data_IF_958135106616
#
_entry.id   IF_958135106616
#
_cell.length_a   1.000
_cell.length_b   1.000
_cell.length_c   1.000
_cell.angle_alpha   90.00
_cell.angle_beta   90.00
_cell.angle_gamma   90.00
#
_symmetry.space_group_name_H-M   'P 1'
#
loop_
_entity.id
_entity.type
_entity.pdbx_description
1 polymer ?
#
# COMPACT_ATOMS: atom_id res chain seq x y z
N UNK A 1 21.89 -16.12 -24.76
CA UNK A 1 23.56 -15.51 -25.17
C UNK A 1 24.31 -15.74 -23.80
N UNK A 2 23.70 -14.71 -23.41
CA UNK A 2 24.48 -13.80 -21.58
C UNK A 2 24.94 -14.78 -20.53
N UNK A 3 23.77 -15.48 -20.02
CA UNK A 3 24.02 -16.18 -19.56
C UNK A 3 25.01 -17.76 -19.52
N UNK A 4 25.10 -18.47 -20.91
CA UNK A 4 25.64 -19.41 -21.57
C UNK A 4 27.11 -18.48 -21.60
N UNK A 5 27.44 -17.72 -21.86
CA UNK A 5 29.05 -16.89 -21.72
C UNK A 5 29.77 -16.79 -20.19
N UNK A 6 28.36 -16.30 -19.09
CA UNK A 6 28.99 -16.55 -17.83
C UNK A 6 28.97 -17.86 -17.22
N UNK A 7 28.01 -18.75 -17.62
CA UNK A 7 28.31 -20.35 -17.48
C UNK A 7 29.76 -20.89 -17.54
N UNK A 8 30.05 -20.63 -19.15
CA UNK A 8 31.47 -20.68 -20.07
C UNK A 8 32.50 -20.06 -19.34
N UNK A 9 32.32 -19.11 -18.43
CA UNK A 9 33.61 -18.27 -17.51
C UNK A 9 33.55 -19.05 -16.61
N UNK A 10 32.57 -19.53 -15.96
CA UNK A 10 32.82 -20.30 -15.26
C UNK A 10 33.33 -21.62 -14.84
N UNK A 11 32.71 -22.27 -16.12
CA UNK A 11 33.12 -23.49 -16.32
C UNK A 11 35.06 -23.78 -16.63
N UNK A 12 35.55 -22.47 -17.28
CA UNK A 12 36.51 -21.94 -18.02
C UNK A 12 37.36 -21.79 -16.95
N UNK A 13 37.09 -21.32 -15.75
CA UNK A 13 37.33 -20.41 -14.32
C UNK A 13 36.81 -20.83 -13.35
N UNK A 14 36.58 -21.71 -12.47
CA UNK A 14 35.19 -21.44 -11.39
C UNK A 14 35.62 -20.34 -10.71
N UNK A 15 36.85 -19.63 -10.28
CA UNK A 15 37.56 -18.58 -9.11
C UNK A 15 37.00 -17.45 -9.72
N UNK A 16 36.68 -16.47 -10.37
CA UNK A 16 36.15 -15.75 -11.30
C UNK A 16 34.88 -15.08 -10.24
N UNK A 17 34.86 -14.36 -9.62
CA UNK A 17 34.24 -13.43 -8.71
C UNK A 17 33.25 -12.75 -9.66
N UNK A 18 33.54 -12.06 -10.52
CA UNK A 18 33.07 -11.38 -11.69
C UNK A 18 31.85 -12.47 -12.41
N UNK A 19 32.02 -13.29 -12.66
CA UNK A 19 31.54 -14.24 -13.29
C UNK A 19 30.45 -14.58 -12.80
N UNK A 20 30.44 -15.16 -11.81
CA UNK A 20 29.79 -15.53 -10.51
C UNK A 20 28.27 -14.59 -10.70
N UNK A 21 28.78 -13.01 -10.22
CA UNK A 21 28.35 -11.77 -10.16
C UNK A 21 27.38 -11.39 -10.94
N UNK A 22 28.03 -11.31 -12.35
CA UNK A 22 27.36 -11.45 -13.64
C UNK A 22 26.31 -12.42 -13.82
N UNK A 23 26.31 -13.77 -13.20
CA UNK A 23 25.15 -15.17 -13.78
C UNK A 23 24.39 -14.43 -12.77
N UNK A 24 24.82 -13.92 -11.55
CA UNK A 24 23.83 -13.85 -10.42
C UNK A 24 22.85 -12.84 -11.05
N UNK A 25 23.41 -12.10 -11.48
CA UNK A 25 22.46 -10.44 -11.90
C UNK A 25 21.90 -11.27 -13.22
N UNK A 26 22.11 -12.38 -14.27
CA UNK A 26 20.99 -12.46 -15.21
C UNK A 26 20.29 -13.37 -14.28
N UNK A 27 20.27 -14.49 -13.58
CA UNK A 27 19.51 -15.19 -12.62
C UNK A 27 18.25 -14.64 -11.58
N UNK A 28 18.91 -13.61 -11.57
CA UNK A 28 17.86 -12.44 -10.57
C UNK A 28 16.28 -11.83 -11.68
N UNK A 29 17.29 -11.30 -13.16
CA UNK A 29 16.53 -10.74 -14.13
C UNK A 29 15.63 -11.70 -14.81
N UNK A 30 15.43 -12.88 -14.66
CA UNK A 30 15.07 -13.98 -14.85
C UNK A 30 14.04 -14.66 -13.87
N UNK A 31 13.78 -13.52 -12.49
CA UNK A 31 13.01 -14.16 -11.29
C UNK A 31 13.78 -15.14 -10.53
N UNK A 32 15.08 -16.05 -10.82
CA UNK A 32 15.45 -17.14 -10.26
C UNK A 32 16.19 -16.32 -8.82
N UNK A 33 15.38 -16.07 -7.88
CA UNK A 33 15.88 -15.78 -6.60
C UNK A 33 17.05 -16.77 -5.79
N UNK A 34 16.62 -17.39 -5.69
CA UNK A 34 17.53 -18.74 -4.82
C UNK A 34 18.78 -19.10 -5.54
N UNK A 35 19.01 -18.91 -7.14
CA UNK A 35 19.97 -19.66 -7.68
C UNK A 35 20.83 -18.18 -8.05
N UNK A 36 20.21 -17.11 -8.41
CA UNK A 36 20.52 -15.72 -7.78
C UNK A 36 21.47 -15.52 -6.92
N UNK A 37 20.74 -15.87 -5.86
CA UNK A 37 21.63 -15.78 -4.38
C UNK A 37 22.83 -16.61 -3.79
N UNK A 38 22.87 -17.88 -4.81
CA UNK A 38 23.68 -18.75 -4.69
C UNK A 38 24.62 -18.13 -5.47
N UNK A 39 24.89 -17.55 -6.13
CA UNK A 39 25.91 -16.99 -7.38
C UNK A 39 26.58 -15.85 -6.50
N UNK A 40 25.40 -15.12 -6.18
CA UNK A 40 26.37 -13.73 -5.18
C UNK A 40 26.97 -14.16 -4.09
N UNK A 41 26.43 -15.63 -3.47
CA UNK A 41 27.37 -15.77 -2.44
C UNK A 41 28.50 -16.41 -2.89
N UNK A 42 28.85 -17.05 -4.13
CA UNK A 42 29.68 -18.03 -4.23
C UNK A 42 31.29 -16.34 -4.46
N UNK A 43 30.48 -15.63 -5.08
CA UNK A 43 31.52 -14.56 -5.80
C UNK A 43 31.77 -13.56 -4.54
N UNK A 44 31.03 -13.41 -3.52
CA UNK A 44 31.21 -13.41 -2.57
C UNK A 44 32.29 -13.76 -1.43
N UNK A 45 32.39 -14.90 -1.52
CA UNK A 45 33.32 -16.66 -0.91
C UNK A 45 34.66 -15.92 -1.67
N UNK A 46 34.47 -15.77 -3.02
CA UNK A 46 35.92 -15.86 -3.54
C UNK A 46 36.66 -14.68 -3.79
N UNK A 47 36.14 -13.32 -3.55
CA UNK A 47 36.09 -12.09 -3.33
C UNK A 47 35.40 -11.25 -2.20
N UNK A 48 36.00 -11.46 -0.98
CA UNK A 48 35.31 -10.83 0.12
C UNK A 48 35.32 -9.45 0.19
N UNK A 49 36.21 -8.38 -0.55
CA UNK A 49 35.77 -7.25 -0.83
C UNK A 49 35.62 -6.55 -1.99
N UNK A 50 34.17 -7.77 -2.79
CA UNK A 50 33.41 -7.10 -4.03
C UNK A 50 32.54 -6.31 -3.22
N UNK A 51 32.39 -4.74 -3.09
CA UNK A 51 31.14 -4.77 -2.30
C UNK A 51 30.13 -4.83 -3.44
N UNK A 52 30.24 -4.46 -4.75
CA UNK A 52 29.18 -4.43 -5.68
C UNK A 52 28.34 -6.15 -5.53
N UNK A 53 29.34 -7.38 -5.33
CA UNK A 53 28.30 -8.46 -4.80
C UNK A 53 27.32 -8.33 -3.88
N UNK A 54 28.06 -7.77 -2.77
CA UNK A 54 27.03 -7.70 -1.28
C UNK A 54 26.03 -6.91 -1.98
N UNK A 55 26.00 -6.01 -2.89
CA UNK A 55 24.91 -4.98 -2.78
C UNK A 55 24.06 -5.44 -3.70
N UNK A 56 24.35 -6.66 -4.57
CA UNK A 56 23.56 -7.01 -5.57
C UNK A 56 22.76 -8.60 -5.14
N UNK A 57 23.35 -9.12 -4.00
CA UNK A 57 22.74 -9.90 -3.07
C UNK A 57 21.87 -9.61 -1.89
N UNK A 58 22.02 -7.86 -1.53
CA UNK A 58 20.84 -7.64 -0.79
C UNK A 58 19.65 -7.08 -1.55
N UNK A 59 20.11 -6.76 -3.21
CA UNK A 59 18.95 -6.74 -3.48
C UNK A 59 18.21 -8.19 -3.83
N UNK A 60 18.93 -9.26 -4.69
CA UNK A 60 18.07 -10.15 -3.85
C UNK A 60 17.28 -10.91 -3.03
N UNK A 61 18.03 -10.74 -2.09
CA UNK A 61 17.51 -10.81 -0.92
C UNK A 61 16.14 -10.21 0.16
N UNK A 62 16.17 -8.56 -0.43
CA UNK A 62 14.78 -7.78 -0.74
C UNK A 62 13.75 -8.01 -0.98
N UNK A 63 14.00 -8.76 -2.76
CA UNK A 63 13.09 -9.37 -3.23
C UNK A 63 12.67 -10.74 -3.11
N UNK A 64 13.40 -11.35 -1.99
CA UNK A 64 13.11 -12.35 -1.21
C UNK A 64 12.51 -12.13 0.02
N UNK A 65 12.04 -10.57 0.56
CA UNK A 65 12.01 -10.31 2.01
C UNK A 65 12.46 -11.22 2.60
N UNK A 66 13.74 -11.22 2.47
CA UNK A 66 14.85 -11.55 3.87
C UNK A 66 15.68 -9.75 4.23
N UNK A 67 14.58 -9.34 5.03
CA UNK A 67 15.08 -7.69 5.14
C UNK A 67 16.76 -7.97 6.10
N UNK A 68 16.54 -8.83 6.96
CA UNK A 68 17.90 -8.92 7.80
C UNK A 68 19.05 -8.87 7.56
N UNK A 69 18.81 -9.89 6.53
CA UNK A 69 20.14 -10.18 5.81
C UNK A 69 20.29 -9.63 4.82
N UNK A 70 19.33 -8.83 4.07
CA UNK A 70 19.54 -7.92 3.34
C UNK A 70 20.12 -6.37 3.78
N UNK A 71 19.88 -6.20 4.73
CA UNK A 71 20.35 -5.11 5.49
C UNK A 71 22.13 -5.19 6.51
N UNK A 72 22.59 -6.46 7.01
CA UNK A 72 23.84 -6.96 6.53
C UNK A 72 24.55 -6.79 5.55
N UNK A 73 24.24 -7.07 4.25
CA UNK A 73 24.80 -7.39 3.29
C UNK A 73 24.98 -5.75 2.70
N UNK A 74 23.94 -4.39 3.09
CA UNK A 74 24.03 -3.36 2.25
C UNK A 74 25.00 -2.45 3.32
N UNK A 75 25.07 -3.49 4.38
CA UNK A 75 26.33 -2.79 5.46
C UNK A 75 27.36 -3.03 4.98
N UNK A 76 27.66 -4.27 4.81
CA UNK A 76 28.99 -4.93 4.46
C UNK A 76 29.41 -4.25 2.74
N UNK A 77 28.46 -3.84 2.01
CA UNK A 77 29.03 -3.41 1.05
C UNK A 77 29.16 -1.66 1.26
N UNK A 78 28.65 -1.00 2.10
CA UNK A 78 28.71 0.66 2.32
C UNK A 78 30.68 0.07 3.69
N UNK A 79 30.66 -0.87 4.02
CA UNK A 79 31.65 -0.81 4.77
C UNK A 79 33.14 -0.94 3.87
N UNK A 80 32.82 -1.88 2.66
CA UNK A 80 33.93 -2.08 1.57
C UNK A 80 34.16 -0.91 0.83
N UNK A 81 33.33 0.07 0.76
CA UNK A 81 33.21 0.97 -0.25
C UNK A 81 32.34 2.50 0.65
N UNK A 82 33.10 3.21 1.16
CA UNK A 82 32.12 4.25 2.12
C UNK A 82 31.49 5.32 1.13
N UNK A 83 31.89 5.37 -0.20
CA UNK A 83 31.61 5.89 -1.39
C UNK A 83 30.39 5.37 -2.14
N UNK A 84 29.28 4.80 -1.57
CA UNK A 84 28.64 4.02 -2.79
C UNK A 84 27.25 4.24 -2.38
N UNK A 85 26.07 5.03 -3.02
CA UNK A 85 25.40 5.73 -2.57
C UNK A 85 24.02 4.37 -2.95
N UNK A 86 24.40 3.86 -4.09
CA UNK A 86 23.22 2.66 -4.41
C UNK A 86 22.86 1.95 -3.07
N UNK A 87 24.42 1.64 -2.37
CA UNK A 87 24.05 0.69 -0.82
C UNK A 87 23.34 1.40 -0.05
N UNK A 88 23.76 2.77 0.06
CA UNK A 88 23.01 3.40 1.42
C UNK A 88 21.58 3.61 0.62
N UNK A 89 20.90 3.82 -0.63
CA UNK A 89 19.60 3.95 -1.27
C UNK A 89 18.67 2.49 -0.66
N UNK A 90 19.42 1.66 -0.84
CA UNK A 90 19.05 0.44 -0.61
C UNK A 90 18.99 0.27 0.49
N UNK A 91 19.77 0.17 1.87
CA UNK A 91 19.81 0.05 2.97
C UNK A 91 18.45 1.44 3.48
N UNK A 92 18.53 2.47 3.51
CA UNK A 92 16.93 3.06 3.64
C UNK A 92 15.74 2.60 3.42
N UNK A 93 15.77 1.68 2.46
CA UNK A 93 14.57 1.01 1.56
C UNK A 93 14.42 -0.38 2.64
N UNK A 94 15.38 -1.12 2.86
CA UNK A 94 15.26 -1.76 3.81
C UNK A 94 14.86 -1.79 4.99
N UNK A 95 16.11 -0.55 5.61
CA UNK A 95 15.47 0.04 7.38
C UNK A 95 13.99 0.58 7.19
N UNK A 96 13.28 1.18 6.38
CA UNK A 96 12.24 1.43 6.35
C UNK A 96 11.26 0.49 6.10
N UNK A 97 11.66 -0.94 5.60
CA UNK A 97 10.86 -2.52 5.64
C UNK A 97 10.77 -2.75 7.27
N UNK A 98 11.94 -2.47 8.03
CA UNK A 98 12.16 -3.02 8.99
C UNK A 98 11.71 -2.20 10.57
N UNK A 99 11.11 -0.99 9.81
CA UNK A 99 10.69 0.13 10.57
C UNK A 99 11.72 0.63 11.11
N UNK A 100 12.87 0.81 11.04
CA UNK A 100 14.22 1.64 11.70
C UNK A 100 13.96 3.15 11.19
N UNK A 101 13.49 3.80 11.10
CA UNK A 101 13.15 5.11 10.71
C UNK A 101 13.84 6.22 10.76
N UNK A 102 14.67 6.21 11.58
CA UNK A 102 15.75 7.28 11.89
C UNK A 102 17.07 6.46 11.25
N UNK A 103 17.23 5.44 10.57
CA UNK A 103 18.35 4.83 10.42
C UNK A 103 18.12 4.90 8.79
N UNK A 104 16.91 4.82 8.89
CA UNK A 104 16.70 4.93 7.76
C UNK A 104 16.64 5.94 6.83
N UNK A 105 16.45 7.43 7.52
CA UNK A 105 16.28 8.83 7.17
C UNK A 105 17.62 8.96 6.79
N UNK A 106 18.76 8.54 7.71
CA UNK A 106 19.87 8.85 7.98
C UNK A 106 21.05 8.50 6.55
N UNK A 107 20.04 7.14 6.49
CA UNK A 107 21.08 6.83 5.00
C UNK A 107 20.84 6.82 3.75
N UNK A 108 19.78 7.05 3.63
CA UNK A 108 19.08 8.19 2.71
C UNK A 108 19.69 9.37 2.42
N UNK A 109 19.46 10.20 3.16
CA UNK A 109 20.40 11.90 3.44
C UNK A 109 21.56 11.49 2.91
N UNK A 110 22.52 10.78 3.30
CA UNK A 110 23.72 10.13 3.51
C UNK A 110 23.85 9.83 1.94
N UNK A 111 22.89 8.82 1.11
CA UNK A 111 22.96 8.65 -0.07
C UNK A 111 22.87 10.14 -1.19
N UNK A 112 21.92 11.01 -0.73
CA UNK A 112 21.68 12.23 -1.33
C UNK A 112 23.18 12.97 -1.26
N UNK A 113 23.82 12.93 -0.30
CA UNK A 113 24.69 14.20 -0.17
C UNK A 113 26.16 13.43 -0.57
N UNK A 114 26.41 12.08 -1.04
CA UNK A 114 26.79 11.49 -1.82
C UNK A 114 26.47 11.96 -3.43
N UNK A 115 25.41 11.65 -3.81
CA UNK A 115 25.27 12.02 -5.05
C UNK A 115 23.80 12.86 -4.76
N UNK A 116 23.74 14.52 -4.75
CA UNK A 116 22.68 15.31 -4.93
C UNK A 116 21.80 15.32 -5.84
N UNK A 117 21.66 14.56 -7.38
CA UNK A 117 21.49 14.47 -8.49
C UNK A 117 20.73 12.88 -8.48
N UNK A 118 20.53 12.01 -7.33
CA UNK A 118 20.31 10.56 -7.39
C UNK A 118 18.97 10.64 -7.13
N UNK A 119 17.92 10.59 -8.00
CA UNK A 119 16.91 10.97 -8.77
C UNK A 119 15.75 9.47 -7.44
N UNK A 120 16.09 8.33 -7.56
CA UNK A 120 15.89 7.52 -6.58
C UNK A 120 16.17 7.45 -5.32
N UNK A 121 17.03 8.15 -4.38
CA UNK A 121 16.95 8.08 -3.08
C UNK A 121 16.68 9.73 -3.26
N UNK A 122 16.25 10.55 -3.45
CA UNK A 122 15.62 12.18 -3.52
C UNK A 122 13.93 10.79 -3.43
N UNK A 123 13.59 10.10 -4.09
CA UNK A 123 12.09 9.85 -4.01
C UNK A 123 11.71 8.90 -2.87
N UNK A 124 12.84 8.32 -2.40
CA UNK A 124 12.74 7.34 -1.26
C UNK A 124 12.49 7.76 0.12
N UNK A 125 13.28 8.94 0.07
CA UNK A 125 13.48 9.45 0.87
C UNK A 125 12.00 10.49 1.36
N UNK A 126 11.60 11.02 0.28
CA UNK A 126 10.48 11.87 -0.01
C UNK A 126 9.46 10.90 0.77
N UNK A 127 8.95 9.59 0.57
CA UNK A 127 8.03 9.13 0.82
C UNK A 127 8.28 8.33 2.04
N UNK A 128 9.53 8.71 2.64
CA UNK A 128 9.91 8.38 4.10
C UNK A 128 9.53 9.04 4.85
N UNK A 129 9.50 10.52 4.08
CA UNK A 129 9.29 12.15 4.76
C UNK A 129 7.68 11.90 4.93
N UNK A 130 6.94 11.45 3.87
CA UNK A 130 5.27 11.32 4.00
C UNK A 130 4.94 10.15 4.75
N UNK A 131 5.30 9.02 5.24
CA UNK A 131 5.16 8.49 6.35
C UNK A 131 5.31 8.89 8.05
N UNK A 132 6.56 9.92 7.24
CA UNK A 132 6.84 10.72 9.01
C UNK A 132 5.69 12.50 9.24
N UNK A 133 5.02 12.31 8.18
CA UNK A 133 4.07 13.98 7.94
C UNK A 133 4.90 14.75 8.25
N UNK A 134 6.62 14.90 7.18
CA UNK A 134 7.12 15.68 6.94
C UNK A 134 7.14 16.50 5.44
N UNK A 135 5.34 17.04 5.35
CA UNK A 135 4.95 17.46 3.82
C UNK A 135 5.94 18.10 3.53
N UNK A 136 6.15 19.31 4.10
CA UNK A 136 7.06 20.34 3.33
C UNK A 136 8.57 19.65 2.65
N UNK A 137 9.52 18.87 3.63
CA UNK A 137 10.79 18.35 3.44
C UNK A 137 10.30 17.12 2.01
N UNK A 138 9.35 16.59 2.09
CA UNK A 138 8.67 15.67 1.51
C UNK A 138 8.61 16.01 -0.44
N UNK A 139 7.75 17.20 -0.16
CA UNK A 139 7.54 18.14 -1.74
C UNK A 139 8.76 18.58 -2.41
N UNK A 140 9.75 19.52 -1.31
CA UNK A 140 10.79 19.57 -1.97
C UNK A 140 11.75 18.41 -2.77
N UNK A 141 11.97 17.36 -1.73
CA UNK A 141 12.36 16.38 -2.77
C UNK A 141 11.80 15.70 -3.44
N UNK A 142 10.60 15.96 -3.39
CA UNK A 142 9.94 15.07 -4.73
C UNK A 142 9.96 16.10 -6.36
N UNK A 143 9.95 17.64 -6.25
CA UNK A 143 10.38 18.80 -6.80
C UNK A 143 11.88 18.35 -7.26
N UNK A 144 12.82 18.26 -6.56
CA UNK A 144 14.38 17.77 -6.52
C UNK A 144 14.52 16.90 -7.29
N UNK A 145 13.30 15.77 -7.11
CA UNK A 145 13.77 14.23 -7.66
C UNK A 145 13.61 14.38 -9.60
N UNK A 146 12.14 15.28 -9.71
CA UNK A 146 11.62 16.04 -10.92
C UNK A 146 12.86 16.35 -11.54
N UNK A 147 13.82 17.05 -11.28
CA UNK A 147 14.46 18.00 -12.23
C UNK A 147 15.74 17.23 -12.44
N UNK A 148 15.96 15.72 -11.60
CA UNK A 148 17.15 15.22 -12.00
C UNK A 148 17.08 14.45 -13.33
N UNK A 149 16.90 14.86 -14.48
CA UNK A 149 17.19 14.37 -15.69
C UNK A 149 16.41 12.72 -16.64
N UNK A 150 16.83 12.15 -15.02
CA UNK A 150 16.10 10.66 -15.54
C UNK A 150 14.74 10.77 -15.47
N UNK A 151 14.28 9.51 -16.48
CA UNK A 151 12.82 9.83 -17.45
C UNK A 151 12.25 8.77 -15.83
N UNK A 152 12.40 7.69 -15.22
CA UNK A 152 12.10 6.90 -14.62
C UNK A 152 11.51 7.69 -12.74
N UNK A 153 12.71 8.51 -12.13
CA UNK A 153 12.41 9.86 -11.24
C UNK A 153 11.01 10.65 -11.72
N UNK A 154 11.52 11.34 -12.68
CA UNK A 154 10.57 12.12 -13.30
C UNK A 154 9.09 11.62 -13.21
N UNK A 155 8.81 10.74 -13.59
CA UNK A 155 7.00 9.85 -13.81
C UNK A 155 6.98 9.67 -12.39
N UNK A 156 7.56 9.04 -11.43
CA UNK A 156 6.71 8.91 -10.37
C UNK A 156 6.91 9.90 -9.08
N UNK A 157 7.61 10.98 -9.37
CA UNK A 157 7.84 12.10 -8.99
C UNK A 157 6.26 12.84 -9.12
N UNK A 158 6.20 12.88 -10.42
CA UNK A 158 5.07 13.48 -10.89
C UNK A 158 3.62 12.92 -10.21
N UNK A 159 3.49 11.47 -10.60
CA UNK A 159 2.43 10.64 -9.50
C UNK A 159 2.35 10.88 -8.48
N UNK A 160 3.40 11.10 -7.56
CA UNK A 160 3.11 11.50 -6.16
C UNK A 160 2.83 13.39 -6.07
N UNK A 161 3.13 13.79 -6.69
CA UNK A 161 3.36 15.50 -6.78
C UNK A 161 1.17 15.29 -7.19
N UNK A 162 0.71 14.86 -8.18
CA UNK A 162 -0.38 14.77 -8.19
C UNK A 162 -1.17 14.19 -7.11
N UNK A 163 -0.78 13.03 -6.32
CA UNK A 163 -1.75 12.67 -5.35
C UNK A 163 -1.83 13.26 -4.40
N UNK A 164 -0.39 14.47 -4.09
CA UNK A 164 -0.79 15.03 -2.89
C UNK A 164 -1.09 16.44 -3.44
N UNK A 165 -1.27 17.14 -4.50
CA UNK A 165 -1.98 18.04 -4.63
C UNK A 165 -3.64 17.75 -4.94
N UNK A 166 -3.80 16.55 -5.34
CA UNK A 166 -5.12 16.11 -5.17
C UNK A 166 -5.33 16.36 -4.07
N UNK A 167 -5.07 15.50 -2.64
CA UNK A 167 -5.10 15.41 -1.20
C UNK A 167 -5.36 16.84 -0.70
N UNK A 168 -4.84 18.00 -1.04
CA UNK A 168 -4.50 19.46 -1.04
C UNK A 168 -5.84 20.01 -1.79
N UNK A 169 -7.01 19.52 -2.55
CA UNK A 169 -8.29 19.99 -3.31
C UNK A 169 -7.50 20.50 -4.44
N UNK A 170 -5.83 20.88 -4.86
CA UNK A 170 -5.66 21.40 -6.10
C UNK A 170 -5.43 20.73 -6.97
N UNK A 171 -7.23 20.19 -7.77
CA UNK A 171 -7.04 19.75 -8.36
C UNK A 171 -6.30 20.24 -9.94
N UNK A 172 -6.17 21.18 -10.46
CA UNK A 172 -5.60 21.95 -11.96
C UNK A 172 -4.43 21.34 -11.60
N UNK A 173 -3.68 21.33 -10.42
CA UNK A 173 -2.55 20.85 -10.32
C UNK A 173 -1.76 19.46 -10.30
N UNK A 174 -2.95 18.92 -10.07
CA UNK A 174 -3.36 17.40 -9.67
C UNK A 174 -3.49 16.62 -11.28
N UNK A 175 -4.37 17.74 -12.27
CA UNK A 175 -4.39 16.93 -13.76
C UNK A 175 -3.28 17.63 -13.84
N UNK A 176 -2.15 18.55 -14.03
CA UNK A 176 -0.82 19.06 -14.79
C UNK A 176 0.11 18.00 -14.43
N UNK A 177 0.22 17.58 -13.02
CA UNK A 177 1.17 16.80 -12.81
C UNK A 177 0.82 15.23 -13.67
N UNK A 178 -0.09 14.73 -13.66
CA UNK A 178 -0.52 13.72 -14.04
C UNK A 178 -0.18 13.79 -15.60
N UNK A 179 -0.89 14.59 -16.39
CA UNK A 179 -0.12 15.14 -18.04
C UNK A 179 0.85 14.64 -18.08
N UNK A 180 1.95 15.37 -17.36
CA UNK A 180 3.57 15.35 -17.29
C UNK A 180 4.32 13.76 -17.10
N UNK A 181 3.41 12.90 -16.02
CA UNK A 181 3.59 11.89 -16.33
C UNK A 181 3.10 10.71 -17.27
N UNK A 182 2.46 11.20 -18.19
CA UNK A 182 1.46 10.54 -18.97
C UNK A 182 2.57 9.06 -19.93
N UNK A 183 3.56 9.31 -20.04
CA UNK A 183 4.18 8.58 -20.37
C UNK A 183 4.87 6.90 -19.45
N UNK A 184 4.41 7.14 -18.02
CA UNK A 184 4.26 6.47 -17.16
C UNK A 184 3.69 4.84 -17.64
N UNK A 185 2.86 4.83 -18.49
CA UNK A 185 2.02 3.83 -19.41
C UNK A 185 2.63 2.99 -19.95
N UNK A 186 3.57 4.00 -21.19
CA UNK A 186 4.53 3.17 -21.72
C UNK A 186 5.89 2.43 -21.13
N UNK A 187 6.09 2.50 -19.80
CA UNK A 187 7.17 1.83 -19.33
C UNK A 187 6.91 0.57 -18.71
N UNK A 188 7.93 -0.35 -19.46
CA UNK A 188 7.57 -2.10 -19.24
C UNK A 188 8.16 -2.06 -17.86
N UNK A 189 8.71 -1.22 -17.16
CA UNK A 189 9.46 -1.37 -15.75
C UNK A 189 8.60 -2.13 -15.02
N UNK A 190 8.12 -3.50 -14.33
CA UNK A 190 7.44 -3.47 -13.26
C UNK A 190 7.43 -2.65 -11.96
N UNK A 191 8.93 -1.52 -12.00
CA UNK A 191 8.75 -1.14 -11.00
C UNK A 191 7.96 0.63 -10.85
N UNK A 192 7.36 0.51 -11.80
CA UNK A 192 6.29 1.20 -11.94
C UNK A 192 4.86 1.22 -12.00
N UNK A 193 4.80 -0.26 -11.34
CA UNK A 193 3.08 -0.68 -11.72
C UNK A 193 2.19 -0.56 -10.54
N UNK A 194 2.78 0.45 -9.21
CA UNK A 194 2.19 0.80 -8.38
C UNK A 194 2.12 2.32 -8.72
N UNK A 195 2.87 2.82 -9.46
CA UNK A 195 2.74 4.56 -9.89
C UNK A 195 1.78 4.41 -10.99
N UNK A 196 1.58 3.10 -11.76
CA UNK A 196 0.51 3.30 -13.08
C UNK A 196 -0.91 3.33 -12.42
N UNK A 197 -1.68 2.33 -11.67
CA UNK A 197 -2.17 2.10 -11.10
C UNK A 197 -2.73 3.23 -10.20
N UNK A 198 -2.01 3.85 -9.31
CA UNK A 198 -2.00 5.06 -8.97
C UNK A 198 -2.87 6.66 -10.10
N UNK A 199 -2.07 6.61 -11.45
CA UNK A 199 -2.21 7.43 -12.54
C UNK A 199 -3.41 7.38 -13.09
N UNK A 200 -3.27 6.11 -13.30
CA UNK A 200 -5.02 5.85 -14.13
C UNK A 200 -6.02 6.13 -13.30
N UNK A 201 -5.88 5.38 -12.18
CA UNK A 201 -7.08 5.85 -11.23
C UNK A 201 -7.31 7.66 -10.69
N UNK A 202 -6.51 8.42 -10.44
CA UNK A 202 -6.67 9.45 -10.16
C UNK A 202 -6.92 10.46 -11.35
N UNK A 203 -6.27 10.19 -12.63
CA UNK A 203 -6.79 10.31 -14.20
C UNK A 203 -8.39 10.24 -13.81
N UNK A 204 -9.09 9.51 -13.66
CA UNK A 204 -10.61 8.67 -13.88
C UNK A 204 -11.42 9.19 -12.46
N UNK A 205 -10.77 9.69 -11.18
CA UNK A 205 -11.73 9.86 -10.42
C UNK A 205 -11.83 11.83 -10.77
N UNK A 206 -10.19 12.55 -11.32
CA UNK A 206 -10.32 13.58 -11.33
C UNK A 206 -11.57 14.09 -12.54
N UNK A 207 -11.91 13.29 -13.57
CA UNK A 207 -12.62 13.35 -14.49
C UNK A 207 -13.94 13.07 -14.08
N UNK A 208 -14.03 12.27 -13.15
CA UNK A 208 -15.58 12.02 -12.32
C UNK A 208 -15.62 13.42 -11.06
N UNK A 209 -14.69 13.79 -10.48
CA UNK A 209 -14.97 14.79 -9.30
C UNK A 209 -15.49 16.24 -9.57
N UNK A 210 -14.93 16.65 -11.24
CA UNK A 210 -15.59 17.77 -11.78
C UNK A 210 -17.30 17.60 -12.04
N UNK A 211 -18.07 16.67 -11.60
CA UNK A 211 -19.51 16.13 -11.28
C UNK A 211 -20.07 16.14 -10.62
N UNK A 212 -19.19 15.84 -9.33
CA UNK A 212 -19.59 15.58 -8.07
C UNK A 212 -19.17 16.52 -7.23
N UNK A 213 -18.82 17.29 -7.38
CA UNK A 213 -17.90 18.59 -6.78
C UNK A 213 -19.16 19.06 -5.73
N UNK A 214 -19.16 19.13 -4.27
CA UNK A 214 -20.00 20.31 -3.76
C UNK A 214 -20.50 21.48 -3.99
N UNK A 215 -21.24 21.93 -4.32
CA UNK A 215 -21.30 23.69 -4.37
C UNK A 215 -20.77 24.18 -3.14
N UNK A 216 -19.52 25.52 -3.03
CA UNK A 216 -19.08 25.81 -2.08
C UNK A 216 -19.90 26.32 -0.89
N UNK A 217 -21.42 26.41 -1.09
CA UNK A 217 -22.53 26.85 -0.11
C UNK A 217 -22.72 25.31 0.76
N UNK A 218 -22.66 24.70 0.29
CA UNK A 218 -22.88 22.90 0.62
C UNK A 218 -21.24 22.79 1.27
N UNK A 219 -20.61 22.95 1.23
CA UNK A 219 -19.18 22.77 1.60
C UNK A 219 -18.84 23.23 3.12
N UNK A 220 -19.20 24.36 2.87
CA UNK A 220 -19.52 25.87 4.01
C UNK A 220 -19.69 25.06 5.20
N UNK A 221 -21.32 24.55 4.52
CA UNK A 221 -22.09 24.24 5.90
C UNK A 221 -22.04 22.92 6.38
N UNK A 222 -21.10 22.06 5.87
CA UNK A 222 -21.44 20.39 6.19
C UNK A 222 -19.84 20.01 7.23
N UNK A 223 -20.00 19.26 8.18
CA UNK A 223 -19.18 18.58 8.81
C UNK A 223 -17.82 17.85 7.90
N UNK A 224 -16.89 17.70 8.72
CA UNK A 224 -15.69 16.44 7.81
C UNK A 224 -16.23 15.04 8.32
N UNK A 225 -16.23 14.89 7.82
CA UNK A 225 -15.75 13.19 7.38
C UNK A 225 -14.42 12.50 7.14
N UNK A 226 -13.55 12.23 7.92
CA UNK A 226 -11.95 11.69 7.71
C UNK A 226 -12.55 10.44 6.76
N UNK A 227 -11.18 10.30 5.64
CA UNK A 227 -11.48 8.47 5.39
C UNK A 227 -10.07 8.22 5.65
N UNK A 228 -9.67 7.50 6.43
CA UNK A 228 -8.60 7.13 6.45
C UNK A 228 -8.26 5.14 5.83
N UNK A 229 -7.05 5.02 4.57
CA UNK A 229 -7.61 4.26 4.10
C UNK A 229 -6.39 4.40 2.91
N UNK A 230 -5.99 3.26 2.02
CA UNK A 230 -5.36 3.06 1.23
C UNK A 230 -6.28 3.69 -0.52
N UNK A 231 -6.03 3.57 -1.73
CA UNK A 231 -6.30 4.03 -2.94
C UNK A 231 -8.28 4.46 -2.56
N UNK A 232 -8.76 3.45 -1.87
CA UNK A 232 -10.37 3.21 -1.78
C UNK A 232 -10.80 4.69 -1.21
N UNK A 233 -9.81 5.42 -0.05
CA UNK A 233 -10.51 6.25 0.79
C UNK A 233 -10.29 7.55 -0.74
N UNK A 234 -9.58 7.58 -1.24
CA UNK A 234 -9.05 8.77 -2.79
C UNK A 234 -10.65 9.50 -3.17
N UNK A 235 -11.74 8.24 -3.60
CA UNK A 235 -12.78 8.62 -3.91
C UNK A 235 -14.21 9.17 -3.33
N UNK A 236 -13.84 8.78 -1.96
CA UNK A 236 -14.79 10.18 -1.18
C UNK A 236 -14.00 11.07 -0.77
N UNK A 237 -13.13 11.60 -1.30
CA UNK A 237 -12.12 12.84 -0.96
C UNK A 237 -13.14 14.00 -1.67
N UNK A 238 -13.33 14.72 -1.23
CA UNK A 238 -13.87 16.16 -1.68
C UNK A 238 -15.67 15.48 -1.60
N UNK A 239 -16.20 14.51 -1.23
CA UNK A 239 -17.35 14.21 -1.79
C UNK A 239 -18.31 14.60 -0.86
N UNK A 240 -19.57 15.11 -1.28
CA UNK A 240 -20.76 15.47 -0.40
C UNK A 240 -21.09 13.98 -0.18
N UNK A 241 -21.35 13.93 1.43
CA UNK A 241 -22.09 12.28 2.35
C UNK A 241 -22.71 13.50 2.80
N UNK A 242 -24.21 12.05 3.08
CA UNK A 242 -25.16 12.43 3.72
C UNK A 242 -24.96 10.90 4.59
N UNK A 243 -24.99 11.03 6.29
CA UNK A 243 -25.36 9.76 7.18
C UNK A 243 -25.91 10.77 8.25
N UNK A 244 -26.86 9.97 8.14
CA UNK A 244 -28.03 10.21 9.27
C UNK A 244 -28.59 11.90 9.22
N UNK A 245 -29.23 11.99 8.03
CA UNK A 245 -29.82 13.39 7.74
C UNK A 245 -28.42 14.62 8.06
N UNK A 246 -27.19 14.33 8.52
CA UNK A 246 -26.24 15.27 8.59
C UNK A 246 -25.27 15.08 7.35
N UNK A 247 -25.14 16.05 7.03
CA UNK A 247 -23.67 16.56 5.47
C UNK A 247 -22.75 16.92 6.14
N UNK A 248 -21.81 16.22 5.52
CA UNK A 248 -20.05 15.72 5.52
C UNK A 248 -19.75 15.69 4.34
N UNK A 249 -18.49 16.89 4.47
CA UNK A 249 -17.98 16.35 3.24
C UNK A 249 -16.42 15.67 3.66
N UNK A 250 -16.26 14.57 2.55
CA UNK A 250 -14.74 13.83 2.80
C UNK A 250 -14.03 14.23 2.61
N UNK A 251 -12.63 14.25 3.51
CA UNK A 251 -11.23 14.11 3.52
C UNK A 251 -10.53 13.00 3.68
N UNK A 252 -9.76 12.66 2.93
CA UNK A 252 -9.01 11.22 2.71
C UNK A 252 -7.27 11.64 3.18
N UNK A 253 -7.52 10.91 3.89
CA UNK A 253 -5.88 10.69 5.17
C UNK A 253 -5.12 9.13 3.99
N UNK A 254 -4.21 9.53 3.08
CA UNK A 254 -3.73 8.39 2.24
C UNK A 254 -3.06 7.07 3.64
N UNK A 255 -3.10 6.26 4.00
CA UNK A 255 -2.06 5.16 3.91
C UNK A 255 -1.57 4.51 2.95
N UNK A 256 -1.22 4.93 2.36
CA UNK A 256 -0.45 4.36 0.97
C UNK A 256 -0.12 2.64 1.00
N UNK A 257 -0.22 1.44 0.40
CA UNK A 257 -0.06 0.23 0.66
C UNK A 257 -0.83 -0.43 1.98
N UNK A 258 -1.03 0.28 2.48
CA UNK A 258 -2.14 -0.16 3.66
C UNK A 258 -2.72 -1.77 3.01
N UNK A 259 -3.37 -2.16 4.14
CA UNK A 259 -4.48 -3.89 4.33
C UNK A 259 -4.37 -3.75 5.65
N UNK A 260 -5.92 -4.76 6.16
CA UNK A 260 -6.18 -4.92 7.16
C UNK A 260 -5.46 -5.53 8.06
N UNK A 261 -4.46 -6.61 7.50
CA UNK A 261 -3.41 -7.66 8.15
C UNK A 261 -2.46 -6.51 9.06
N UNK A 262 -1.79 -5.71 7.99
CA UNK A 262 -0.84 -4.77 8.60
C UNK A 262 -1.17 -4.29 9.89
N UNK A 263 -2.77 -3.74 10.41
CA UNK A 263 -3.15 -3.16 11.64
C UNK A 263 -3.13 -4.20 12.43
N UNK A 264 -3.41 -5.49 11.78
CA UNK A 264 -4.02 -6.49 13.06
C UNK A 264 -2.71 -7.45 13.66
N UNK A 265 -1.55 -7.06 12.80
CA UNK A 265 -0.40 -7.59 12.75
C UNK A 265 0.52 -7.28 14.15
N UNK A 266 0.87 -8.65 15.13
CA UNK A 266 1.18 -8.43 16.04
C UNK A 266 2.22 -7.02 16.36
N UNK A 267 3.04 -7.34 15.34
CA UNK A 267 4.54 -6.93 15.43
C UNK A 267 4.24 -5.43 15.18
N UNK A 268 5.07 -4.17 15.29
CA UNK A 268 5.12 -2.85 14.93
C UNK A 268 5.27 -3.15 13.32
N UNK A 269 4.73 -1.68 12.85
CA UNK A 269 5.63 -1.75 11.27
C UNK A 269 4.82 -0.14 10.95
N UNK A 270 5.14 0.26 10.27
CA UNK A 270 5.07 1.65 9.33
C UNK A 270 3.95 2.22 9.16
N UNK A 271 3.19 0.86 8.74
CA UNK A 271 1.55 1.51 8.54
C UNK A 271 0.72 1.69 9.38
N UNK A 272 1.27 0.71 11.33
CA UNK A 272 0.75 1.36 12.45
C UNK A 272 0.92 2.49 12.90
N UNK A 273 2.58 3.32 12.46
CA UNK A 273 2.68 4.51 13.22
C UNK A 273 1.85 5.54 12.66
N UNK A 274 1.65 5.36 11.04
CA UNK A 274 0.94 6.20 10.17
C UNK A 274 -0.11 6.13 10.81
N UNK A 275 -1.22 5.26 10.98
CA UNK A 275 -2.72 5.17 11.74
C UNK A 275 -3.05 5.72 13.03
N UNK A 276 -1.80 5.30 13.94
CA UNK A 276 -1.94 5.88 15.06
C UNK A 276 -1.74 7.53 14.86
N UNK A 277 -1.05 8.29 14.37
CA UNK A 277 -0.47 9.37 14.05
C UNK A 277 -2.06 10.05 13.39
N UNK A 278 -2.42 9.74 12.47
CA UNK A 278 -3.09 10.17 11.72
C UNK A 278 -4.77 10.31 12.82
N UNK A 279 -4.93 9.18 13.45
CA UNK A 279 -5.79 9.22 14.69
C UNK A 279 -5.43 9.90 15.40
N UNK A 280 -4.79 10.63 15.92
CA UNK A 280 -4.28 11.67 17.15
C UNK A 280 -3.75 12.93 16.42
N UNK A 281 -3.74 13.22 15.26
CA UNK A 281 -4.15 14.71 14.49
C UNK A 281 -4.88 15.21 14.37
N UNK A 282 -6.28 14.40 14.18
CA UNK A 282 -7.38 14.19 14.27
C UNK A 282 -8.21 14.92 15.59
N UNK A 283 -9.20 16.30 15.39
CA UNK A 283 -9.95 16.67 16.38
C UNK A 283 -10.92 15.66 17.14
N UNK A 284 -10.61 15.80 18.57
CA UNK A 284 -11.69 14.64 19.40
C UNK A 284 -12.80 14.56 19.09
N UNK A 285 -13.99 13.24 19.02
CA UNK A 285 -15.14 12.86 18.40
C UNK A 285 -14.95 13.32 17.30
N UNK A 286 -14.11 13.63 15.96
CA UNK A 286 -14.36 13.64 14.72
C UNK A 286 -14.97 11.97 14.12
N UNK A 287 -15.75 12.28 13.04
CA UNK A 287 -16.29 11.10 12.20
C UNK A 287 -15.39 10.70 11.52
N UNK A 288 -14.99 9.13 11.56
CA UNK A 288 -14.08 8.86 10.26
C UNK A 288 -14.68 7.49 10.01
N UNK A 289 -14.19 7.14 8.76
CA UNK A 289 -14.65 6.19 7.79
C UNK A 289 -13.17 5.04 7.93
N UNK A 290 -13.05 4.85 7.98
CA UNK A 290 -11.53 3.19 8.24
C UNK A 290 -11.91 2.35 6.53
N UNK A 291 -11.12 3.29 5.54
CA UNK A 291 -11.76 2.68 4.13
C UNK A 291 -10.41 1.96 3.39
N UNK A 292 -10.25 0.80 4.62
CA UNK A 292 -8.81 -0.55 4.31
C UNK A 292 -9.42 -1.75 3.96
N UNK A 293 -9.94 -1.89 2.63
CA UNK A 293 -10.68 -2.78 2.12
C UNK A 293 -9.62 -3.85 1.45
N UNK A 294 -8.43 -3.37 1.13
CA UNK A 294 -7.75 -4.92 0.52
C UNK A 294 -7.37 -5.87 1.16
N UNK A 295 -8.11 -6.89 0.81
CA UNK A 295 -7.71 -8.33 1.67
C UNK A 295 -6.64 -8.47 0.91
N UNK A 296 -5.20 -9.48 1.29
CA UNK A 296 -4.43 -10.24 0.63
C UNK A 296 -4.99 -11.66 0.11
N UNK A 297 -5.79 -11.41 -1.00
CA UNK A 297 -5.89 -13.09 -1.38
C UNK A 297 -5.49 -13.46 -2.64
N UNK A 298 -4.06 -13.03 -2.49
CA UNK A 298 -3.33 -13.65 -3.85
C UNK A 298 -3.03 -15.12 -3.75
N UNK A 299 -3.07 -15.65 -4.47
CA UNK A 299 -2.87 -17.10 -4.32
C UNK A 299 -1.62 -17.84 -3.65
N UNK A 300 -0.54 -17.19 -4.08
CA UNK A 300 1.22 -17.16 -3.77
C UNK A 300 1.84 -16.96 -2.23
N UNK A 301 0.54 -15.59 -1.88
CA UNK A 301 0.90 -14.78 -0.74
C UNK A 301 -0.17 -14.48 0.00
N UNK A 302 -0.88 -14.52 0.11
CA UNK A 302 -2.25 -14.26 0.40
C UNK A 302 -3.27 -15.41 1.62
N UNK A 303 -4.18 -15.37 2.22
CA UNK A 303 -5.14 -16.23 2.39
C UNK A 303 -5.39 -17.48 1.81
N UNK A 304 -5.56 -17.16 0.26
CA UNK A 304 -5.76 -18.58 -0.33
C UNK A 304 -3.87 -19.38 -0.07
N UNK A 305 -3.49 -19.26 0.10
CA UNK A 305 -2.35 -20.03 0.15
C UNK A 305 -2.61 -21.20 1.31
N UNK A 306 -3.51 -20.62 2.41
CA UNK A 306 -3.62 -21.86 3.41
C UNK A 306 -4.75 -22.90 2.40
N UNK A 307 -5.17 -22.52 1.83
CA UNK A 307 -5.91 -24.01 1.56
C UNK A 307 -5.46 -25.18 0.87
N UNK A 308 -4.24 -25.35 0.62
CA UNK A 308 -3.15 -25.81 0.03
C UNK A 308 -2.72 -26.59 1.46
N UNK A 309 -2.60 -26.15 2.56
CA UNK A 309 -2.61 -26.55 4.01
C UNK A 309 -3.60 -26.61 5.23
N UNK A 310 -4.71 -26.82 5.04
CA UNK A 310 -5.92 -27.21 5.99
C UNK A 310 -7.38 -27.06 5.47
N UNK A 311 -7.45 -26.75 4.07
CA UNK A 311 -8.93 -26.45 3.44
C UNK A 311 -9.82 -25.34 4.43
N UNK A 312 -11.14 -25.15 3.78
CA UNK A 312 -12.00 -23.91 3.82
C UNK A 312 -12.22 -23.78 5.44
N UNK A 313 -12.05 -24.91 6.39
CA UNK A 313 -12.24 -24.77 8.06
C UNK A 313 -10.70 -23.38 8.21
N UNK A 314 -9.90 -23.50 7.83
CA UNK A 314 -8.80 -22.93 7.93
C UNK A 314 -8.64 -21.39 7.44
N UNK A 315 -9.28 -21.13 6.46
CA UNK A 315 -9.54 -20.00 5.62
C UNK A 315 -10.63 -19.20 6.81
N UNK A 316 -11.51 -19.85 7.17
CA UNK A 316 -12.53 -19.06 8.25
C UNK A 316 -12.01 -18.56 9.46
N UNK A 317 -10.72 -19.36 9.89
CA UNK A 317 -10.12 -18.87 11.14
C UNK A 317 -9.09 -17.89 10.97
N UNK A 318 -8.43 -17.93 9.63
CA UNK A 318 -7.64 -17.04 9.48
C UNK A 318 -8.45 -15.69 9.18
N UNK A 319 -9.37 -15.38 8.78
CA UNK A 319 -10.20 -14.49 8.20
C UNK A 319 -10.86 -13.90 9.27
N UNK A 320 -11.08 -14.52 10.27
CA UNK A 320 -11.92 -14.07 11.55
C UNK A 320 -10.87 -13.66 12.44
N UNK A 321 -9.55 -14.31 12.30
CA UNK A 321 -8.21 -13.84 13.49
C UNK A 321 -7.81 -12.46 12.94
N UNK A 322 -7.72 -12.53 11.82
CA UNK A 322 -7.34 -11.33 11.05
C UNK A 322 -8.42 -9.92 11.28
N UNK A 323 -9.96 -10.05 11.12
CA UNK A 323 -10.56 -9.24 11.57
C UNK A 323 -11.01 -9.14 12.99
N UNK A 324 -10.54 -9.53 13.84
CA UNK A 324 -10.93 -9.27 15.10
C UNK A 324 -9.57 -8.58 15.41
N UNK A 325 -8.54 -9.27 15.16
CA UNK A 325 -7.26 -8.45 15.67
C UNK A 325 -7.39 -6.55 14.98
N UNK A 326 -7.24 -6.81 13.84
CA UNK A 326 -7.76 -5.64 13.05
C UNK A 326 -8.85 -4.76 13.75
N UNK A 327 -9.99 -5.07 13.95
CA UNK A 327 -11.00 -4.20 14.56
C UNK A 327 -10.63 -3.50 16.59
N UNK A 328 -9.73 -4.57 17.01
CA UNK A 328 -9.51 -4.52 18.62
C UNK A 328 -8.17 -3.70 18.47
N UNK A 329 -6.91 -3.55 17.19
CA UNK A 329 -6.25 -2.42 17.20
C UNK A 329 -6.98 -0.93 16.81
N UNK A 330 -7.98 -1.16 16.01
CA UNK A 330 -8.62 0.71 15.27
C UNK A 330 -9.22 0.68 16.92
N UNK A 331 -9.68 -0.27 18.11
CA UNK A 331 -10.54 0.30 18.99
C UNK A 331 -9.33 1.14 20.08
N UNK A 332 -8.19 0.12 20.13
CA UNK A 332 -7.13 0.66 21.23
C UNK A 332 -6.86 2.03 20.64
N UNK A 333 -6.30 2.24 19.53
CA UNK A 333 -6.25 3.22 18.61
C UNK A 333 -7.35 4.42 19.18
N UNK A 334 -8.11 4.32 19.41
CA UNK A 334 -9.49 5.22 19.39
C UNK A 334 -9.84 5.33 21.05
N UNK A 335 -9.27 3.88 22.16
CA UNK A 335 -9.56 4.95 23.55
C UNK A 335 -9.76 5.75 24.28
N UNK A 336 -9.27 7.13 24.07
CA UNK A 336 -9.02 8.39 24.80
C UNK A 336 -9.07 9.05 23.36
N UNK A 337 -10.18 8.91 22.44
CA UNK A 337 -9.95 10.08 21.20
C UNK A 337 -11.89 10.17 21.21
N UNK A 338 -12.39 9.09 21.47
CA UNK A 338 -13.56 8.83 20.98
C UNK A 338 -14.33 9.77 19.45
N UNK A 339 -13.50 9.03 18.72
CA UNK A 339 -14.12 9.50 17.24
C UNK A 339 -15.55 8.32 16.86
N UNK A 340 -16.42 9.18 16.28
CA UNK A 340 -17.13 7.48 16.16
C UNK A 340 -16.66 7.39 14.35
N UNK A 341 -16.26 5.49 14.34
CA UNK A 341 -15.82 4.96 13.84
C UNK A 341 -16.91 4.35 12.82
N UNK A 342 -16.34 4.34 11.62
CA UNK A 342 -17.36 3.43 10.41
C UNK A 342 -16.27 2.37 9.82
N UNK A 343 -16.57 1.06 9.46
CA UNK A 343 -15.54 0.67 8.54
C UNK A 343 -16.25 0.49 7.45
N UNK A 344 -15.47 0.25 6.57
CA UNK A 344 -15.78 0.27 4.96
C UNK A 344 -15.87 -1.12 4.86
N UNK A 345 -16.73 -1.96 4.36
CA UNK A 345 -16.20 -3.30 3.93
C UNK A 345 -15.71 -3.21 2.40
N UNK A 346 -16.06 -4.48 1.70
CA UNK A 346 -14.88 -4.81 0.60
C UNK A 346 -15.64 -5.10 -0.86
N UNK A 347 -15.53 -4.58 -1.91
CA UNK A 347 -16.40 -4.57 -3.10
C UNK A 347 -16.04 -6.15 -4.03
N UNK A 348 -17.59 -6.55 -3.90
CA UNK A 348 -17.56 -7.81 -5.19
C UNK A 348 -16.08 -7.78 -5.84
N UNK A 349 -15.46 -8.71 -6.43
CA UNK A 349 -14.43 -8.60 -7.32
C UNK A 349 -15.33 -8.55 -8.41
N UNK A 350 -14.13 -8.27 -9.39
CA UNK A 350 -14.39 -7.97 -10.83
C UNK A 350 -13.38 -9.18 -11.78
N UNK A 351 -13.88 -9.97 -12.78
CA UNK A 351 -13.42 -10.99 -13.49
C UNK A 351 -12.48 -10.00 -14.64
N UNK A 352 -11.32 -10.12 -14.09
CA UNK A 352 -10.28 -9.45 -14.77
C UNK A 352 -9.67 -10.30 -16.23
N UNK A 353 -9.86 -10.01 -17.16
CA UNK A 353 -9.58 -11.08 -18.58
C UNK A 353 -8.03 -11.02 -17.98
N UNK A 354 -7.43 -12.48 -18.42
CA UNK A 354 -5.88 -12.78 -18.23
C UNK A 354 -5.59 -12.79 -16.84
N UNK A 355 -6.59 -12.42 -15.66
CA UNK A 355 -5.90 -12.20 -14.31
C UNK A 355 -5.91 -14.00 -13.33
N UNK A 356 -7.36 -14.42 -13.66
CA UNK A 356 -7.30 -15.84 -13.19
C UNK A 356 -8.10 -16.64 -14.17
N UNK A 357 -7.67 -18.10 -13.74
CA UNK A 357 -8.32 -18.84 -14.22
C UNK A 357 -9.65 -19.24 -13.76
N UNK A 358 -10.48 -19.80 -14.20
CA UNK A 358 -12.03 -19.66 -13.56
C UNK A 358 -12.16 -19.94 -12.11
N UNK A 359 -11.63 -21.04 -12.01
CA UNK A 359 -11.17 -21.79 -10.68
C UNK A 359 -10.58 -21.03 -9.07
N UNK A 360 -9.56 -20.25 -9.71
CA UNK A 360 -8.87 -19.32 -8.82
C UNK A 360 -9.73 -18.38 -8.55
N UNK A 361 -11.09 -17.89 -9.62
CA UNK A 361 -11.45 -16.72 -9.66
C UNK A 361 -12.77 -16.72 -8.74
N UNK A 362 -13.42 -18.13 -8.88
CA UNK A 362 -14.55 -18.83 -7.64
C UNK A 362 -13.78 -18.58 -6.62
N UNK A 363 -12.71 -19.43 -6.03
CA UNK A 363 -12.00 -19.32 -4.57
C UNK A 363 -11.88 -17.35 -4.60
N UNK A 364 -11.21 -16.60 -5.42
CA UNK A 364 -11.10 -14.86 -4.84
C UNK A 364 -13.05 -14.59 -4.24
N UNK A 365 -14.25 -15.23 -5.09
CA UNK A 365 -15.54 -14.68 -4.92
C UNK A 365 -15.65 -15.59 -3.27
N UNK A 366 -15.48 -16.61 -2.82
CA UNK A 366 -16.04 -17.29 -1.93
C UNK A 366 -14.78 -16.89 -0.69
N UNK A 367 -13.95 -16.37 -0.73
CA UNK A 367 -12.80 -15.51 0.26
C UNK A 367 -13.78 -14.18 0.42
N UNK A 368 -13.70 -13.43 -0.31
CA UNK A 368 -15.00 -12.06 -0.27
C UNK A 368 -15.64 -12.05 0.52
N UNK A 369 -16.92 -13.22 0.03
CA UNK A 369 -17.66 -13.14 0.49
C UNK A 369 -18.32 -13.71 1.88
N UNK A 370 -16.99 -14.75 2.36
CA UNK A 370 -17.07 -15.35 3.81
C UNK A 370 -16.52 -14.03 4.48
N UNK A 371 -14.97 -13.24 4.16
CA UNK A 371 -14.65 -12.06 4.74
C UNK A 371 -15.26 -10.99 5.16
N UNK A 372 -16.38 -10.58 4.04
CA UNK A 372 -17.06 -9.28 4.38
C UNK A 372 -18.75 -9.76 5.69
N UNK A 373 -18.78 -10.90 5.25
CA UNK A 373 -20.04 -11.42 6.16
C UNK A 373 -19.00 -11.45 7.52
N UNK A 374 -17.86 -12.29 7.83
CA UNK A 374 -17.49 -11.77 9.65
C UNK A 374 -17.07 -10.49 9.38
N UNK A 375 -16.26 -9.69 8.94
CA UNK A 375 -16.27 -8.07 8.89
C UNK A 375 -17.45 -7.63 9.61
N UNK A 376 -18.62 -7.41 8.83
CA UNK A 376 -19.95 -6.57 9.38
C UNK A 376 -19.92 -7.30 10.88
N UNK A 377 -20.15 -9.20 10.84
CA UNK A 377 -20.74 -9.33 12.08
C UNK A 377 -19.38 -8.66 13.61
N UNK A 378 -18.28 -8.85 13.03
CA UNK A 378 -17.45 -8.38 14.08
C UNK A 378 -17.73 -6.52 14.29
N UNK A 379 -17.26 -5.93 13.43
CA UNK A 379 -17.24 -4.54 13.15
C UNK A 379 -18.66 -4.26 14.45
N UNK A 380 -19.68 -4.66 13.97
CA UNK A 380 -20.54 -4.41 14.83
C UNK A 380 -20.33 -4.74 16.33
N UNK A 381 -20.20 -6.18 16.29
CA UNK A 381 -19.82 -6.60 18.21
C UNK A 381 -18.72 -5.33 19.09
N UNK A 382 -18.01 -4.57 17.80
CA UNK A 382 -17.41 -3.92 18.56
C UNK A 382 -17.98 -2.40 18.93
N UNK A 383 -19.05 -2.45 18.11
CA UNK A 383 -19.60 -1.42 18.47
C UNK A 383 -19.38 0.05 17.59
N UNK A 384 -18.64 -0.43 15.94
CA UNK A 384 -18.63 0.61 14.89
C UNK A 384 -19.24 0.58 13.76
N UNK A 385 -19.87 1.60 12.89
CA UNK A 385 -20.13 1.29 12.43
C UNK A 385 -19.99 0.87 10.87
N UNK A 386 -21.05 -0.10 10.00
CA UNK A 386 -20.52 -0.10 9.18
C UNK A 386 -21.05 0.05 7.34
N UNK A 387 -20.56 0.40 6.21
CA UNK A 387 -20.40 0.74 5.36
C UNK A 387 -20.78 -0.37 4.54
N UNK A 388 -21.19 -0.84 3.82
CA UNK A 388 -21.74 -2.79 3.27
C UNK A 388 -21.46 -2.01 2.20
N UNK A 389 -20.64 -1.73 1.34
CA UNK A 389 -19.91 -1.41 -0.22
C UNK A 389 -20.33 -3.00 -1.12
N UNK A 390 -20.05 -4.33 -0.24
CA UNK A 390 -20.38 -5.33 -0.71
C UNK A 390 -21.19 -5.71 -1.37
N UNK A 391 -22.45 -5.56 -0.13
CA UNK A 391 -23.96 -5.69 -0.83
C UNK A 391 -24.16 -4.92 -1.92
N UNK A 392 -23.72 -3.18 -1.85
CA UNK A 392 -24.38 -2.47 -2.96
C UNK A 392 -23.65 -2.84 -4.84
N UNK A 393 -22.61 -3.58 -4.25
CA UNK A 393 -21.58 -3.72 -5.74
C UNK A 393 -21.81 -5.47 -6.05
N UNK A 394 -22.63 -6.20 -5.15
CA UNK A 394 -23.14 -8.08 -5.18
C UNK A 394 -24.23 -7.85 -6.69
N UNK A 395 -24.04 -8.85 -7.25
CA UNK A 395 -25.37 -9.16 -8.18
C UNK A 395 -26.22 -10.14 -7.73
N UNK A 396 -25.75 -10.64 -6.89
CA UNK A 396 -26.50 -11.84 -5.84
C UNK A 396 -25.55 -13.02 -5.35
N UNK A 397 -24.63 -12.88 -6.03
CA UNK A 397 -24.07 -14.54 -6.05
C UNK A 397 -22.31 -13.88 -5.33
N UNK A 398 -22.18 -12.90 -4.60
CA UNK A 398 -20.60 -12.51 -4.75
C UNK A 398 -20.14 -11.84 -5.91
N UNK A 399 -20.46 -11.93 -6.54
CA UNK A 399 -19.64 -11.22 -7.65
C UNK A 399 -20.11 -10.00 -8.16
N UNK A 400 -19.54 -9.12 -8.84
CA UNK A 400 -19.41 -7.34 -8.96
C UNK A 400 -20.64 -7.11 -10.01
N UNK A 401 -21.68 -6.17 -9.97
CA UNK A 401 -22.79 -5.90 -10.43
C UNK A 401 -22.32 -5.08 -11.96
N UNK A 402 -20.71 -4.59 -11.42
CA UNK A 402 -19.99 -3.86 -13.06
C UNK A 402 -20.42 -2.49 -12.73
N UNK A 403 -21.84 -1.97 -12.40
CA UNK A 403 -21.97 -0.77 -12.16
C UNK A 403 -21.78 0.64 -11.33
N UNK A 404 -21.06 0.23 -10.18
CA UNK A 404 -20.72 1.17 -9.54
C UNK A 404 -18.96 1.19 -9.43
N UNK A 405 -18.71 1.07 -10.49
CA UNK A 405 -17.21 1.11 -10.41
C UNK A 405 -16.04 1.88 -11.42
N UNK A 406 -15.15 2.65 -11.35
CA UNK A 406 -14.17 3.42 -12.71
C UNK A 406 -13.38 2.38 -12.77
N UNK A 407 -12.76 1.40 -12.39
CA UNK A 407 -12.19 0.20 -12.95
C UNK A 407 -12.19 -1.22 -12.33
N UNK A 408 -11.38 -2.13 -12.58
CA UNK A 408 -11.35 -3.23 -12.19
C UNK A 408 -11.76 -3.56 -10.45
N UNK A 409 -10.74 -2.39 -9.86
CA UNK A 409 -10.65 -2.51 -8.53
C UNK A 409 -11.43 -1.40 -7.35
N UNK A 410 -11.78 -0.31 -8.33
CA UNK A 410 -11.93 0.91 -7.69
C UNK A 410 -13.48 0.86 -8.08
N UNK A 411 -14.11 1.48 -6.65
CA UNK A 411 -15.87 1.98 -6.95
C UNK A 411 -15.87 3.56 -7.55
N UNK A 412 -16.41 4.21 -7.99
CA UNK A 412 -17.05 5.24 -8.33
C UNK A 412 -17.90 6.46 -7.14
N UNK A 413 -17.27 7.94 -7.25
CA UNK A 413 -17.93 9.01 -6.06
C UNK A 413 -19.20 8.36 -5.77
N UNK A 414 -20.20 8.44 -7.15
CA UNK A 414 -21.86 8.26 -7.05
C UNK A 414 -22.07 6.78 -6.07
N UNK A 415 -21.25 5.83 -6.23
CA UNK A 415 -21.16 4.09 -5.43
C UNK A 415 -21.19 4.88 -4.08
N UNK A 416 -20.26 6.25 -3.43
CA UNK A 416 -19.83 5.97 -2.15
C UNK A 416 -21.18 6.88 -1.58
N UNK A 417 -21.71 7.89 -2.34
CA UNK A 417 -23.09 8.44 -2.13
C UNK A 417 -24.45 7.16 -1.46
N UNK A 418 -24.35 6.59 -2.48
CA UNK A 418 -25.44 5.28 -2.36
C UNK A 418 -24.93 4.52 -1.64
N UNK A 419 -23.81 3.72 -0.97
CA UNK A 419 -23.30 3.46 -0.05
C UNK A 419 -24.12 3.69 1.62
N UNK A 420 -23.65 5.37 1.37
CA UNK A 420 -24.26 5.94 2.69
C UNK A 420 -25.66 6.28 2.98
N UNK A 421 -26.03 6.47 1.55
CA UNK A 421 -27.68 6.63 1.87
C UNK A 421 -28.34 4.98 2.12
N UNK A 422 -27.46 4.06 1.58
CA UNK A 422 -28.61 2.81 1.44
C UNK A 422 -27.98 1.59 1.87
N UNK A 423 -26.60 1.87 2.34
CA UNK A 423 -25.85 0.28 2.61
C UNK A 423 -25.23 0.51 3.72
N UNK A 424 -25.17 1.41 4.57
CA UNK A 424 -25.01 2.15 6.21
C UNK A 424 -25.43 1.38 7.49
N UNK A 425 -25.09 1.02 7.85
CA UNK A 425 -25.65 0.59 9.41
C UNK A 425 -24.87 1.08 10.61
N UNK A 426 -25.43 1.25 11.53
CA UNK A 426 -25.17 2.43 12.73
C UNK A 426 -24.46 0.94 13.96
N UNK A 427 -23.59 1.83 14.66
CA UNK A 427 -23.12 0.79 15.92
C UNK A 427 -24.38 0.38 16.28
N UNK A 428 -24.26 -0.74 16.83
CA UNK A 428 -25.03 -1.77 17.97
C UNK A 428 -24.70 -0.94 18.89
N UNK A 429 -25.57 0.06 19.56
CA UNK A 429 -25.68 0.06 21.01
C UNK A 429 -25.72 -0.98 21.96
N UNK A 430 -24.49 -1.55 22.71
CA UNK A 430 -24.62 -3.15 23.32
C UNK A 430 -25.27 -2.35 24.92
N UNK A 431 -26.27 -2.45 25.11
CA UNK A 431 -26.84 -2.04 26.15
C UNK A 431 -26.93 -3.38 27.16
N UNK A 432 -25.81 -3.38 27.80
CA UNK A 432 -25.82 -3.99 28.94
C UNK A 432 -26.90 -3.90 29.70
N UNK A 433 -28.03 -4.44 29.67
CA UNK A 433 -28.54 -5.29 30.63
C UNK A 433 -28.16 -5.62 31.76
N UNK A 434 -28.13 -4.83 32.93
CA UNK A 434 -27.57 -4.89 34.22
C UNK A 434 -29.12 -5.80 34.39
N UNK A 435 -29.32 -6.90 34.25
CA UNK A 435 -30.53 -7.64 34.73
C UNK A 435 -30.38 -8.86 35.51
N UNK A 436 -30.52 -8.24 36.94
CA UNK A 436 -30.95 -9.81 37.51
C UNK A 436 -30.48 -10.47 37.51
N UNK A 437 -29.27 -11.33 38.00
CA UNK A 437 -29.27 -12.33 39.33
C UNK A 437 -29.50 -12.77 40.20
N UNK A 438 -31.25 -12.37 40.62
CA UNK A 438 -31.60 -12.89 41.47
C UNK A 438 -31.41 -14.22 42.37
N UNK A 439 -30.72 -14.09 43.46
CA UNK A 439 -30.57 -15.20 44.82
C UNK A 439 -30.84 -16.41 44.50
#
# INVERSE_FOLDING_TARGET
VAEQHARRAIRLDPTIAEAHNTLGNILRSQNEYERSETSFRRAITLKPSFGVAYLNLAITLQAQRKFVEAEYNCRAAIAISPTFPEARNLLGVILQSLNKLEEATESLSKAIEQRPDYGAALLNLSVLFEYLSKSEDSLDLMHRARSQGAVGPILKANVHLALNAFLKHQFSSAGRYLSEASNILKEKNPTFDTEKNYYIYLKKILSEQLLVSPSLEAAGCASRLYILGESHSLVSHNLLIQKEGKKYVGEARLIKGCKQWHLGNSQPNQYKIKFERLMKDLPKRSEILVAIGEIDCRLNTGILKFKKSGGSVKIAEVVESTIENFCDYVSRCNKNLNHDISIQGVPCPQLNPGSYDDMEFEDLVNVRVLFNQYLKKIVQGVGFGFLDVHALTDRGDGVSNREWYLDYGHLKPQSMQIAWKNYYTEPQTIILSNGNLGV
#
